data_IF_799025806382
#
_entry.id   IF_799025806382
#
_cell.length_a   1.000
_cell.length_b   1.000
_cell.length_c   1.000
_cell.angle_alpha   90.00
_cell.angle_beta   90.00
_cell.angle_gamma   90.00
#
_symmetry.space_group_name_H-M   'P 1'
#
loop_
_entity.id
_entity.type
_entity.pdbx_description
1 polymer ?
#
# COMPACT_ATOMS: atom_id res chain seq x y z
N UNK A 1 18.11 -29.60 -25.58
CA UNK A 1 19.26 -28.81 -24.98
C UNK A 1 19.06 -27.68 -23.76
N UNK A 2 19.20 -27.78 -22.80
CA UNK A 2 18.90 -26.94 -21.64
C UNK A 2 19.83 -25.78 -21.30
N UNK A 3 19.30 -24.79 -22.13
CA UNK A 3 20.33 -23.30 -21.86
C UNK A 3 19.78 -22.50 -20.55
N UNK A 4 21.19 -22.58 -19.73
CA UNK A 4 21.51 -22.11 -18.01
C UNK A 4 21.45 -20.49 -18.06
N UNK A 5 20.22 -20.15 -17.33
CA UNK A 5 20.24 -18.94 -17.48
C UNK A 5 21.94 -18.20 -16.60
N UNK A 6 22.02 -16.80 -16.88
CA UNK A 6 23.23 -15.97 -16.14
C UNK A 6 22.97 -15.53 -14.76
N UNK A 7 24.10 -15.66 -14.14
CA UNK A 7 23.86 -15.04 -12.49
C UNK A 7 23.59 -13.68 -12.45
N UNK A 8 22.62 -13.67 -11.67
CA UNK A 8 21.65 -12.51 -11.09
C UNK A 8 22.82 -12.02 -9.86
N UNK A 9 23.26 -10.73 -9.87
CA UNK A 9 24.23 -9.96 -9.06
C UNK A 9 23.08 -9.60 -8.15
N UNK A 10 22.88 -9.64 -6.65
CA UNK A 10 21.69 -9.77 -5.72
C UNK A 10 22.60 -8.30 -5.23
N UNK A 11 22.49 -7.16 -5.67
CA UNK A 11 23.14 -6.09 -4.67
C UNK A 11 22.24 -5.75 -3.42
N UNK A 12 22.66 -6.42 -2.11
CA UNK A 12 21.86 -6.20 -1.42
C UNK A 12 22.04 -4.61 -0.15
N UNK A 13 21.43 -3.84 -0.70
CA UNK A 13 21.58 -2.61 0.08
C UNK A 13 21.11 -2.86 1.71
N UNK A 14 21.76 -3.21 2.65
CA UNK A 14 21.37 -3.16 3.92
C UNK A 14 21.13 -1.44 4.42
N UNK A 15 20.32 -1.18 4.59
CA UNK A 15 19.52 -0.10 5.36
C UNK A 15 20.17 -0.22 6.89
N UNK A 16 21.47 0.85 6.77
CA UNK A 16 21.60 0.65 8.04
C UNK A 16 20.74 1.99 8.86
N UNK A 17 20.17 1.64 10.00
CA UNK A 17 19.66 2.02 10.66
C UNK A 17 20.27 3.06 11.49
N UNK A 18 19.99 4.19 11.58
CA UNK A 18 20.81 4.81 13.11
C UNK A 18 20.36 4.38 14.36
N UNK A 19 21.56 3.81 15.01
CA UNK A 19 21.36 3.35 16.40
C UNK A 19 20.61 4.65 17.46
N UNK A 20 19.57 4.81 17.34
CA UNK A 20 19.32 5.80 18.57
C UNK A 20 20.41 6.00 19.91
N UNK A 21 19.64 6.95 20.57
CA UNK A 21 20.61 7.18 21.67
C UNK A 21 20.43 6.16 22.79
N UNK A 22 21.52 5.33 23.53
CA UNK A 22 21.54 4.78 24.29
C UNK A 22 21.62 5.33 25.59
N UNK A 23 20.36 4.62 26.36
CA UNK A 23 20.25 4.87 27.54
C UNK A 23 20.64 4.81 28.65
N UNK A 24 21.37 4.93 29.70
CA UNK A 24 21.97 4.87 30.41
C UNK A 24 21.61 3.42 31.68
N UNK A 25 22.54 2.08 32.22
CA UNK A 25 21.70 1.79 32.38
C UNK A 25 21.24 1.52 34.07
N UNK A 26 19.73 1.70 34.07
CA UNK A 26 19.53 1.51 35.56
C UNK A 26 19.67 0.62 36.40
N UNK A 27 20.57 1.00 37.47
CA UNK A 27 21.10 0.43 38.43
C UNK A 27 19.76 -0.35 39.97
N UNK A 28 19.38 -1.55 39.61
CA UNK A 28 18.56 -1.52 41.37
C UNK A 28 19.04 -1.64 42.37
N UNK A 29 18.87 -0.85 43.05
CA UNK A 29 19.37 -0.91 44.96
C UNK A 29 18.55 -2.03 45.46
N UNK A 30 19.39 -3.16 46.01
CA UNK A 30 18.38 -4.27 46.36
C UNK A 30 17.63 -4.16 47.07
N UNK A 31 16.54 -5.18 46.74
CA UNK A 31 15.73 -6.03 47.78
C UNK A 31 14.74 -5.76 48.70
N UNK A 32 13.84 -4.69 48.27
CA UNK A 32 12.31 -4.31 48.45
C UNK A 32 11.27 -3.68 47.72
N UNK A 33 9.86 -4.89 47.00
CA UNK A 33 9.10 -4.63 46.28
C UNK A 33 8.18 -3.57 47.24
N UNK A 34 7.58 -2.78 46.30
CA UNK A 34 6.50 -2.53 46.93
C UNK A 34 6.53 -0.77 47.29
N UNK A 35 7.62 0.23 46.94
CA UNK A 35 7.72 1.45 46.94
C UNK A 35 7.37 2.08 45.61
N UNK A 36 6.97 3.51 45.22
CA UNK A 36 6.67 4.09 44.16
C UNK A 36 8.64 4.75 43.56
N UNK A 37 8.54 4.62 42.23
CA UNK A 37 9.78 4.63 41.87
C UNK A 37 10.02 6.57 42.47
N UNK A 38 11.53 6.87 43.07
CA UNK A 38 11.91 7.93 43.04
C UNK A 38 13.13 8.28 42.41
N UNK A 39 12.72 8.98 41.39
CA UNK A 39 13.77 9.70 40.38
C UNK A 39 14.94 10.71 41.39
N UNK A 40 15.66 10.32 41.61
CA UNK A 40 16.48 11.63 42.19
C UNK A 40 16.70 12.74 41.56
N UNK A 41 15.79 14.10 41.91
CA UNK A 41 16.48 15.38 40.94
C UNK A 41 18.32 15.84 41.07
N UNK A 42 18.75 16.16 39.95
CA UNK A 42 19.83 16.02 39.94
C UNK A 42 20.53 17.57 40.81
N UNK A 43 21.70 17.66 41.30
CA UNK A 43 21.58 19.08 41.92
C UNK A 43 22.30 20.22 41.23
N UNK A 44 21.44 21.54 41.14
CA UNK A 44 22.32 22.42 40.53
C UNK A 44 23.39 23.05 40.13
N UNK A 45 23.49 22.92 38.82
CA UNK A 45 25.43 23.14 38.97
C UNK A 45 25.56 24.64 38.20
N UNK A 46 25.71 24.92 40.23
CA UNK A 46 26.54 26.21 40.07
C UNK A 46 27.67 26.77 38.70
N UNK A 47 27.19 28.14 37.80
CA UNK A 47 27.95 28.43 36.91
C UNK A 47 29.31 29.74 37.50
N UNK A 48 29.97 29.35 38.13
CA UNK A 48 30.64 30.89 38.53
C UNK A 48 30.96 31.69 36.93
N UNK A 49 30.01 33.18 37.78
CA UNK A 49 30.66 34.46 37.00
C UNK A 49 31.82 34.82 37.63
N UNK A 50 32.70 34.44 36.42
CA UNK A 50 33.64 35.37 36.32
C UNK A 50 33.95 36.59 35.44
N UNK A 51 34.72 37.32 36.14
CA UNK A 51 34.11 38.88 36.06
C UNK A 51 34.89 39.27 34.36
N UNK A 52 33.90 39.93 33.90
CA UNK A 52 35.15 40.62 32.43
C UNK A 52 35.57 41.54 32.73
N UNK A 53 37.25 41.17 32.34
CA UNK A 53 37.72 42.23 31.61
C UNK A 53 37.59 42.58 30.28
N UNK A 54 37.04 44.04 30.21
CA UNK A 54 37.05 44.40 28.79
C UNK A 54 38.97 44.93 28.40
N UNK A 55 39.53 44.21 27.94
CA UNK A 55 40.98 43.82 26.71
C UNK A 55 40.22 44.17 25.12
N UNK A 56 40.12 45.02 25.00
CA UNK A 56 39.76 45.73 23.62
C UNK A 56 40.84 45.48 22.62
N UNK A 57 41.37 43.97 22.53
CA UNK A 57 41.94 43.34 21.24
C UNK A 57 41.02 43.66 20.02
N UNK A 58 41.69 44.69 19.32
CA UNK A 58 40.93 44.49 17.81
C UNK A 58 41.95 43.65 17.11
N UNK A 59 41.10 42.94 16.53
CA UNK A 59 41.54 41.97 15.72
C UNK A 59 42.12 42.41 14.45
N UNK A 60 43.02 42.43 13.30
CA UNK A 60 42.99 42.57 12.04
C UNK A 60 41.90 42.20 11.26
N UNK A 61 41.23 42.96 10.46
CA UNK A 61 39.98 42.59 10.02
C UNK A 61 40.53 41.45 8.91
N UNK A 62 40.65 40.32 8.66
CA UNK A 62 40.51 39.10 7.76
C UNK A 62 39.70 39.79 7.36
N UNK A 63 39.71 39.97 6.22
CA UNK A 63 38.75 40.39 4.95
C UNK A 63 38.33 38.89 4.19
N UNK A 64 36.95 39.08 5.20
CA UNK A 64 36.14 37.53 4.71
C UNK A 64 35.42 38.21 3.18
N UNK A 65 36.36 37.30 2.36
CA UNK A 65 35.98 37.61 1.20
C UNK A 65 34.57 37.38 1.19
N UNK A 66 33.81 38.74 0.25
CA UNK A 66 32.45 38.61 0.04
C UNK A 66 32.01 37.57 -0.71
N UNK A 67 31.46 36.72 -0.55
CA UNK A 67 30.95 35.68 -1.49
C UNK A 67 29.97 36.04 -2.38
N UNK A 68 30.54 36.46 -3.68
CA UNK A 68 30.05 36.66 -4.88
C UNK A 68 29.35 35.93 -4.95
N UNK A 69 27.43 36.16 -5.19
CA UNK A 69 26.67 35.37 -5.61
C UNK A 69 26.95 35.53 -6.83
N UNK A 70 27.21 34.36 -7.30
CA UNK A 70 27.23 34.38 -8.98
C UNK A 70 25.36 34.04 -9.03
N UNK A 71 24.78 35.13 -9.98
CA UNK A 71 23.52 35.34 -10.65
C UNK A 71 23.61 34.75 -11.64
N UNK A 72 22.59 33.64 -12.09
CA UNK A 72 22.18 33.67 -13.55
C UNK A 72 22.34 34.02 -14.39
N UNK A 73 22.60 34.08 -15.78
CA UNK A 73 22.14 35.07 -16.67
C UNK A 73 21.11 35.29 -17.40
N UNK A 74 20.55 36.35 -17.75
CA UNK A 74 18.87 36.17 -18.58
C UNK A 74 18.89 34.75 -19.63
N UNK A 75 20.11 34.85 -20.48
CA UNK A 75 20.44 34.13 -21.42
C UNK A 75 20.28 32.84 -20.86
N UNK A 76 21.00 32.09 -19.76
CA UNK A 76 21.15 30.99 -19.28
C UNK A 76 19.87 30.49 -18.67
N UNK A 77 19.16 30.69 -17.68
CA UNK A 77 18.15 31.09 -17.53
C UNK A 77 16.48 30.81 -18.71
N UNK A 78 16.60 30.96 -19.92
CA UNK A 78 15.36 30.89 -21.04
C UNK A 78 16.25 29.70 -21.96
N UNK A 79 17.26 29.04 -21.61
CA UNK A 79 18.30 27.82 -22.13
C UNK A 79 17.63 26.96 -21.18
N UNK A 80 17.88 26.82 -19.99
CA UNK A 80 17.48 26.38 -18.83
C UNK A 80 15.71 26.09 -18.91
N UNK A 81 14.95 26.94 -19.18
CA UNK A 81 13.84 26.42 -19.33
C UNK A 81 13.20 26.11 -20.67
N UNK A 82 13.91 26.42 -22.04
CA UNK A 82 13.73 25.97 -23.08
C UNK A 82 13.83 24.19 -23.26
N UNK A 83 15.05 23.97 -21.92
CA UNK A 83 15.22 22.34 -22.16
C UNK A 83 14.71 21.31 -21.59
N UNK A 84 14.12 22.30 -20.08
CA UNK A 84 13.29 21.44 -19.46
C UNK A 84 11.81 21.85 -20.01
N UNK A 85 11.23 22.58 -20.77
CA UNK A 85 9.83 22.54 -21.99
C UNK A 85 10.10 21.16 -22.90
N UNK A 86 11.48 21.12 -23.50
CA UNK A 86 11.38 19.72 -23.64
C UNK A 86 11.03 18.67 -23.13
N UNK A 87 12.05 18.68 -22.42
CA UNK A 87 11.96 17.19 -21.13
C UNK A 87 10.59 16.93 -20.54
N UNK A 88 10.17 17.53 -20.28
CA UNK A 88 8.81 18.13 -19.95
C UNK A 88 7.84 17.40 -20.72
N UNK A 89 7.95 17.49 -21.74
CA UNK A 89 7.10 16.90 -22.80
C UNK A 89 7.34 15.36 -23.31
N UNK A 90 8.20 14.96 -22.72
CA UNK A 90 8.50 13.44 -23.12
C UNK A 90 8.30 12.69 -21.41
N UNK A 91 8.69 13.43 -20.55
CA UNK A 91 8.55 12.84 -19.02
C UNK A 91 7.18 12.87 -18.52
N UNK A 92 6.22 13.97 -18.69
CA UNK A 92 4.82 13.96 -18.20
C UNK A 92 4.57 12.47 -18.71
N UNK A 93 4.22 12.10 -19.84
CA UNK A 93 2.94 11.18 -20.14
C UNK A 93 3.25 9.93 -19.65
N UNK A 94 4.98 9.83 -19.78
CA UNK A 94 5.70 7.99 -18.78
C UNK A 94 4.85 8.16 -17.48
N UNK A 95 4.84 9.25 -16.72
CA UNK A 95 4.99 9.73 -15.39
C UNK A 95 2.88 9.50 -14.97
N UNK A 96 2.23 9.49 -16.01
CA UNK A 96 0.91 9.93 -15.65
C UNK A 96 0.36 7.99 -15.97
N UNK A 97 0.93 7.50 -16.81
CA UNK A 97 0.86 5.66 -17.01
C UNK A 97 1.23 5.42 -15.89
N UNK A 98 2.91 5.24 -14.91
CA UNK A 98 3.25 4.89 -13.83
C UNK A 98 2.74 4.72 -12.58
N UNK A 99 1.86 6.22 -12.70
CA UNK A 99 0.70 6.56 -11.78
C UNK A 99 -0.39 5.51 -11.61
N UNK A 100 -0.99 5.55 -12.78
CA UNK A 100 -2.08 4.68 -13.32
C UNK A 100 -2.05 3.47 -13.03
N UNK A 101 -0.83 2.38 -13.19
CA UNK A 101 -0.35 0.78 -13.14
C UNK A 101 -0.19 0.46 -11.65
N UNK A 102 0.24 2.17 -10.81
CA UNK A 102 0.53 1.74 -9.64
C UNK A 102 -1.09 1.91 -8.78
N UNK A 103 -1.42 2.77 -8.88
CA UNK A 103 -2.81 2.57 -8.74
C UNK A 103 -3.87 1.09 -8.66
N UNK A 104 -3.39 0.88 -10.13
CA UNK A 104 -4.22 -0.49 -10.34
C UNK A 104 -3.71 -1.73 -9.35
N UNK A 105 -2.30 -1.55 -9.38
CA UNK A 105 -1.88 -2.85 -8.42
C UNK A 105 -1.64 -2.32 -6.73
N UNK A 106 -2.34 -1.05 -6.70
CA UNK A 106 -2.74 -0.96 -5.25
C UNK A 106 -4.01 -1.36 -4.76
N UNK A 107 -5.12 -1.25 -5.94
CA UNK A 107 -6.44 -1.58 -5.74
C UNK A 107 -6.32 -3.63 -5.22
N UNK A 108 -5.71 -3.83 -6.38
CA UNK A 108 -5.84 -5.32 -6.87
C UNK A 108 -5.45 -5.94 -5.60
N UNK A 109 -4.35 -5.47 -5.22
CA UNK A 109 -3.34 -5.84 -3.84
C UNK A 109 -4.37 -5.63 -2.41
N UNK A 110 -5.08 -4.30 -2.41
CA UNK A 110 -5.72 -4.46 -1.13
C UNK A 110 -7.18 -5.18 -1.26
N UNK A 111 -7.61 -5.69 -2.44
CA UNK A 111 -8.86 -6.95 -2.55
C UNK A 111 -8.08 -7.85 -2.33
N UNK A 112 -6.70 -8.23 -2.69
CA UNK A 112 -6.68 -9.62 -2.52
C UNK A 112 -5.88 -9.90 -0.93
N UNK A 113 -5.78 -8.80 -0.12
CA UNK A 113 -5.28 -8.90 1.12
C UNK A 113 -6.69 -8.77 2.26
N UNK A 114 -7.65 -8.05 1.58
CA UNK A 114 -8.96 -8.08 2.73
C UNK A 114 -9.77 -9.71 2.23
N UNK A 115 -9.62 -10.37 1.02
CA UNK A 115 -10.07 -11.57 0.60
C UNK A 115 -9.47 -12.61 1.44
N UNK A 116 -7.71 -12.45 1.91
CA UNK A 116 -7.27 -13.47 2.18
C UNK A 116 -7.38 -13.56 3.64
N UNK A 117 -7.56 -12.11 4.62
CA UNK A 117 -7.52 -11.51 5.85
C UNK A 117 -9.51 -12.20 5.89
N UNK A 118 -10.24 -11.87 5.21
CA UNK A 118 -11.49 -12.49 5.23
C UNK A 118 -11.79 -14.15 5.54
N UNK A 119 -10.97 -14.91 5.18
CA UNK A 119 -10.33 -16.53 4.82
C UNK A 119 -10.16 -16.71 6.08
N UNK A 120 -9.11 -15.97 6.63
CA UNK A 120 -8.50 -16.16 7.86
C UNK A 120 -8.88 -16.20 9.03
N UNK A 121 -10.24 -14.79 8.97
CA UNK A 121 -11.31 -14.34 9.80
C UNK A 121 -12.50 -15.73 10.21
N UNK A 122 -12.67 -16.32 8.77
CA UNK A 122 -13.85 -17.16 8.82
C UNK A 122 -13.16 -18.36 9.71
N UNK A 123 -12.00 -18.89 9.50
CA UNK A 123 -11.10 -20.02 9.96
C UNK A 123 -11.03 -19.69 11.58
N UNK A 124 -10.40 -18.52 11.75
CA UNK A 124 -10.40 -18.10 13.66
C UNK A 124 -11.54 -18.20 14.28
N UNK A 125 -12.59 -17.84 13.40
CA UNK A 125 -13.99 -17.93 14.39
C UNK A 125 -14.42 -19.08 13.99
N UNK A 126 -14.33 -19.60 13.36
CA UNK A 126 -15.21 -21.33 13.09
C UNK A 126 -16.68 -20.38 13.03
N UNK A 127 -16.78 -19.42 11.74
CA UNK A 127 -17.68 -18.93 11.33
C UNK A 127 -17.53 -18.65 9.98
N UNK A 128 -19.24 -18.25 9.33
CA UNK A 128 -18.80 -17.66 7.91
C UNK A 128 -18.41 -16.29 7.90
N UNK A 129 -17.67 -15.90 7.27
CA UNK A 129 -17.09 -14.32 6.79
C UNK A 129 -17.59 -14.07 5.38
N UNK A 130 -18.56 -13.11 5.35
CA UNK A 130 -19.06 -12.35 3.49
C UNK A 130 -18.32 -11.22 3.12
N UNK A 131 -17.85 -11.08 2.22
CA UNK A 131 -17.14 -10.08 1.39
C UNK A 131 -18.12 -9.66 0.35
N UNK A 132 -18.50 -8.53 0.27
CA UNK A 132 -19.10 -8.07 -0.83
C UNK A 132 -18.94 -6.42 -1.14
N UNK A 133 -19.19 -5.91 -2.11
CA UNK A 133 -19.01 -4.74 -2.78
C UNK A 133 -20.17 -3.58 -1.97
N UNK A 134 -19.43 -2.69 -1.87
CA UNK A 134 -20.23 -1.46 -0.62
C UNK A 134 -19.41 -0.06 -1.41
N UNK A 135 -20.98 0.63 -1.56
CA UNK A 135 -20.48 2.87 -2.13
C UNK A 135 -20.47 3.01 -0.80
N UNK A 136 -20.81 2.69 0.41
CA UNK A 136 -21.50 3.16 1.91
C UNK A 136 -20.34 2.87 3.00
N UNK A 137 -19.57 1.40 2.94
CA UNK A 137 -18.77 1.05 3.86
C UNK A 137 -19.87 0.39 4.45
N UNK A 138 -20.89 0.21 4.85
CA UNK A 138 -21.37 0.08 5.65
C UNK A 138 -22.89 -1.90 5.24
N UNK A 139 -22.99 -1.34 4.24
CA UNK A 139 -24.25 -2.13 3.47
C UNK A 139 -23.63 -3.28 2.13
N UNK A 140 -24.17 -3.86 2.10
CA UNK A 140 -23.74 -4.80 0.48
C UNK A 140 -24.83 -4.23 -1.08
N UNK A 141 -24.30 -4.02 -1.36
CA UNK A 141 -24.59 -2.93 -2.99
C UNK A 141 -25.59 -4.27 -3.60
N UNK A 142 -24.98 -5.74 -3.40
CA UNK A 142 -25.65 -6.83 -4.44
C UNK A 142 -25.71 -7.04 -5.44
N UNK A 143 -24.52 -5.95 -6.42
CA UNK A 143 -23.73 -6.01 -7.88
C UNK A 143 -22.41 -6.68 -8.57
N UNK A 144 -22.11 -7.08 -9.12
CA UNK A 144 -21.11 -7.57 -9.24
C UNK A 144 -20.10 -6.16 -9.63
N UNK A 145 -20.04 -4.84 -9.74
CA UNK A 145 -19.39 -3.80 -9.93
C UNK A 145 -18.90 -3.36 -8.12
N UNK A 146 -17.05 -3.67 -8.16
CA UNK A 146 -16.62 -3.59 -6.99
C UNK A 146 -15.47 -1.92 -6.76
N UNK A 147 -15.96 -1.31 -7.76
CA UNK A 147 -15.14 0.02 -7.72
C UNK A 147 -15.43 0.94 -7.12
N UNK A 148 -17.20 0.56 -6.28
CA UNK A 148 -17.42 1.94 -5.35
C UNK A 148 -16.43 1.51 -3.58
N UNK A 149 -16.10 -0.08 -3.40
CA UNK A 149 -15.59 -0.42 -2.48
C UNK A 149 -15.92 -1.43 -2.00
N UNK A 150 -15.68 -2.45 -1.13
CA UNK A 150 -16.16 -3.20 -0.50
C UNK A 150 -15.85 -3.58 0.95
N UNK A 151 -17.24 -4.23 1.55
CA UNK A 151 -16.81 -4.73 3.31
C UNK A 151 -16.72 -6.15 3.29
N UNK A 152 -16.02 -6.34 4.28
CA UNK A 152 -16.01 -7.92 4.87
C UNK A 152 -16.60 -7.97 6.37
N UNK A 153 -17.64 -8.98 6.52
CA UNK A 153 -18.07 -8.93 7.83
C UNK A 153 -18.70 -10.39 8.52
N UNK A 154 -18.76 -11.00 9.71
CA UNK A 154 -19.12 -12.11 10.18
C UNK A 154 -20.69 -12.24 9.47
N UNK A 155 -21.00 -13.57 9.00
CA UNK A 155 -22.18 -13.77 8.87
C UNK A 155 -22.84 -14.72 9.50
N UNK A 156 -23.53 -14.96 10.53
CA UNK A 156 -23.21 -15.81 11.60
C UNK A 156 -24.98 -16.90 10.80
N UNK A 157 -25.41 -15.91 10.25
CA UNK A 157 -26.79 -16.47 10.04
C UNK A 157 -26.98 -16.90 8.06
N UNK A 158 -25.61 -16.35 7.59
CA UNK A 158 -25.65 -16.95 5.91
C UNK A 158 -26.22 -16.52 5.22
N UNK A 159 -27.09 -15.21 5.09
CA UNK A 159 -27.55 -14.64 4.95
C UNK A 159 -27.45 -13.60 3.52
N UNK A 160 -25.81 -13.43 3.37
CA UNK A 160 -25.19 -12.38 2.88
C UNK A 160 -25.66 -11.31 2.85
N UNK A 161 -26.00 -10.51 3.71
CA UNK A 161 -26.52 -9.21 4.27
C UNK A 161 -26.03 -9.16 5.49
N UNK A 162 -25.24 -7.88 5.59
CA UNK A 162 -25.09 -7.40 6.98
C UNK A 162 -26.15 -7.19 7.79
N UNK A 163 -26.43 -7.84 9.11
CA UNK A 163 -27.81 -7.55 9.95
C UNK A 163 -27.08 -7.76 11.13
N UNK A 164 -28.13 -7.50 12.21
CA UNK A 164 -27.88 -7.02 13.80
C UNK A 164 -26.95 -7.92 14.71
N UNK A 165 -26.91 -9.39 14.04
CA UNK A 165 -25.97 -10.65 14.54
C UNK A 165 -24.39 -10.23 14.13
N UNK A 166 -24.21 -9.64 13.29
CA UNK A 166 -23.33 -9.43 12.26
C UNK A 166 -22.39 -7.92 12.56
N UNK A 167 -20.85 -8.27 12.63
CA UNK A 167 -19.69 -7.53 12.81
C UNK A 167 -19.21 -7.40 11.84
N UNK A 168 -18.81 -6.27 11.36
CA UNK A 168 -18.28 -5.44 10.19
C UNK A 168 -16.67 -5.78 10.75
N UNK A 169 -15.75 -6.37 9.99
CA UNK A 169 -14.54 -6.62 9.90
C UNK A 169 -13.71 -5.58 9.15
N UNK A 170 -13.63 -5.14 8.24
CA UNK A 170 -12.95 -4.28 7.46
C UNK A 170 -14.01 -3.58 6.71
N UNK A 171 -13.60 -2.51 5.93
CA UNK A 171 -14.41 -1.75 5.18
C UNK A 171 -13.38 -0.95 3.96
N UNK A 172 -13.51 -1.46 2.77
CA UNK A 172 -12.48 -0.56 1.79
C UNK A 172 -12.97 0.73 0.99
N UNK A 173 -12.51 1.73 1.03
CA UNK A 173 -13.06 3.07 -0.01
C UNK A 173 -12.66 2.75 -1.39
N UNK A 174 -13.61 3.46 -2.17
CA UNK A 174 -14.01 3.44 -3.34
C UNK A 174 -12.57 3.63 -4.31
N UNK A 175 -11.98 2.64 -5.50
CA UNK A 175 -10.93 2.86 -6.60
C UNK A 175 -11.20 3.79 -6.42
N UNK A 176 -9.52 4.59 -7.27
CA UNK A 176 -9.53 6.19 -8.02
C UNK A 176 -10.54 5.82 -8.93
N UNK A 177 -10.84 7.28 -9.42
CA UNK A 177 -11.75 7.72 -10.46
C UNK A 177 -11.36 6.98 -11.65
N UNK A 178 -12.18 5.96 -12.45
CA UNK A 178 -11.87 5.73 -13.74
C UNK A 178 -11.57 4.38 -13.92
N UNK A 179 -11.06 3.66 -12.78
CA UNK A 179 -10.96 2.56 -12.56
C UNK A 179 -12.25 1.85 -12.53
N UNK A 180 -12.25 -0.11 -13.27
CA UNK A 180 -13.66 -0.70 -12.80
C UNK A 180 -13.02 -1.85 -12.33
N UNK A 181 -13.74 -2.34 -11.53
CA UNK A 181 -13.47 -3.83 -10.89
C UNK A 181 -15.20 -4.72 -11.02
N UNK A 182 -14.95 -5.05 -11.62
CA UNK A 182 -15.62 -6.88 -11.93
C UNK A 182 -15.60 -7.65 -10.92
N UNK A 183 -16.60 -8.22 -10.87
CA UNK A 183 -16.69 -9.97 -10.28
C UNK A 183 -16.74 -10.75 -11.22
N UNK A 184 -16.32 -11.68 -11.99
CA UNK A 184 -16.88 -12.65 -12.71
C UNK A 184 -17.18 -14.03 -12.07
N UNK A 185 -17.84 -14.38 -11.42
CA UNK A 185 -18.27 -15.64 -10.42
C UNK A 185 -18.85 -16.48 -11.09
N UNK A 186 -18.76 -17.87 -10.83
CA UNK A 186 -19.54 -18.96 -11.51
C UNK A 186 -20.98 -18.88 -11.15
N UNK A 187 -21.00 -18.60 -9.78
CA UNK A 187 -22.55 -18.41 -9.47
C UNK A 187 -23.32 -17.30 -8.77
N UNK A 188 -22.01 -16.50 -8.51
CA UNK A 188 -22.22 -15.12 -7.12
C UNK A 188 -21.40 -13.85 -7.50
N UNK A 189 -21.26 -12.77 -8.48
CA UNK A 189 -20.12 -12.20 -8.00
C UNK A 189 -20.63 -11.16 -6.84
N UNK A 190 -21.58 -10.93 -6.65
CA UNK A 190 -22.01 -9.63 -6.00
C UNK A 190 -21.49 -10.05 -4.46
N UNK A 191 -21.55 -11.24 -4.10
CA UNK A 191 -21.05 -11.49 -2.25
C UNK A 191 -20.39 -12.81 -2.49
N UNK A 192 -18.80 -13.00 -1.67
CA UNK A 192 -17.85 -14.06 -1.42
C UNK A 192 -18.21 -14.50 0.19
N UNK A 193 -18.48 -15.17 0.02
CA UNK A 193 -18.75 -15.91 1.42
C UNK A 193 -17.72 -17.25 1.76
N UNK A 194 -16.79 -17.21 3.00
CA UNK A 194 -16.08 -18.39 3.10
C UNK A 194 -16.88 -19.04 4.26
N UNK A 195 -16.61 -20.41 4.34
CA UNK A 195 -16.71 -20.85 5.35
C UNK A 195 -15.69 -20.85 6.41
N UNK A 196 -16.06 -21.71 7.44
CA UNK A 196 -15.09 -22.18 8.91
C UNK A 196 -13.93 -22.89 8.26
N UNK A 197 -13.95 -23.96 7.08
CA UNK A 197 -13.08 -24.87 6.47
C UNK A 197 -12.30 -23.37 5.66
N UNK A 198 -12.48 -22.12 5.37
CA UNK A 198 -11.96 -21.69 4.68
C UNK A 198 -12.46 -21.95 2.90
N UNK A 199 -13.10 -22.74 2.65
CA UNK A 199 -14.05 -22.56 1.15
C UNK A 199 -15.06 -22.06 1.24
N UNK A 200 -15.45 -21.75 -0.32
CA UNK A 200 -16.40 -21.11 -0.77
C UNK A 200 -17.25 -21.43 -0.80
N UNK A 201 -18.79 -20.26 -0.36
CA UNK A 201 -20.29 -20.97 -0.50
C UNK A 201 -20.65 -21.87 -1.47
N UNK A 202 -21.09 -23.18 -1.35
CA UNK A 202 -21.59 -23.65 -2.88
C UNK A 202 -20.41 -24.89 -2.95
N UNK A 203 -19.09 -24.84 -2.50
CA UNK A 203 -17.86 -25.69 -2.45
C UNK A 203 -17.52 -25.54 -3.97
N UNK A 204 -18.47 -24.90 -4.12
CA UNK A 204 -17.53 -25.12 -6.29
C UNK A 204 -17.57 -23.81 -6.65
N UNK A 205 -18.20 -22.36 -5.75
CA UNK A 205 -18.11 -20.90 -6.37
C UNK A 205 -16.63 -20.80 -6.53
N UNK A 206 -16.29 -20.25 -7.75
CA UNK A 206 -14.98 -19.96 -8.08
C UNK A 206 -15.14 -18.47 -9.37
N UNK A 207 -14.19 -17.65 -9.62
CA UNK A 207 -14.36 -16.87 -10.35
C UNK A 207 -12.81 -15.81 -10.35
N UNK A 208 -13.21 -14.49 -11.28
CA UNK A 208 -12.13 -13.88 -11.31
C UNK A 208 -12.35 -12.38 -10.74
N UNK A 209 -11.90 -11.50 -10.00
CA UNK A 209 -11.48 -10.01 -10.16
C UNK A 209 -11.35 -9.48 -11.36
N UNK A 210 -11.72 -8.64 -12.20
CA UNK A 210 -11.09 -8.01 -13.12
C UNK A 210 -11.35 -6.59 -12.76
N UNK A 211 -10.07 -5.89 -12.85
CA UNK A 211 -9.84 -4.51 -12.66
C UNK A 211 -9.17 -3.90 -13.82
N UNK A 212 -9.72 -2.93 -14.25
CA UNK A 212 -9.39 -2.04 -15.82
C UNK A 212 -8.77 -0.84 -15.06
N UNK A 213 -7.92 0.00 -15.84
CA UNK A 213 -7.68 1.14 -15.84
C UNK A 213 -8.78 2.57 -16.32
N UNK A 214 -8.49 3.57 -16.96
CA UNK A 214 -9.55 4.26 -17.82
C UNK A 214 -9.75 3.85 -18.81
N UNK A 215 -11.16 3.95 -19.74
CA UNK A 215 -12.03 3.68 -20.40
C UNK A 215 -10.96 4.38 -21.37
N UNK A 216 -10.13 5.80 -21.81
CA UNK A 216 -9.83 6.46 -22.25
C UNK A 216 -8.37 5.99 -22.93
N UNK A 217 -7.89 4.73 -22.23
CA UNK A 217 -6.76 4.74 -21.90
C UNK A 217 -6.64 2.96 -23.06
N UNK A 218 -6.08 3.38 -24.17
CA UNK A 218 -5.72 2.44 -25.48
C UNK A 218 -5.43 0.85 -25.15
N UNK A 219 -4.06 0.87 -23.83
CA UNK A 219 -3.46 0.24 -23.38
C UNK A 219 -4.32 -0.46 -22.54
N UNK A 220 -5.67 -0.29 -22.18
CA UNK A 220 -5.87 -0.49 -20.66
C UNK A 220 -6.51 -2.09 -20.16
N UNK A 221 -6.36 -2.92 -21.54
CA UNK A 221 -6.47 -4.36 -21.27
C UNK A 221 -5.33 -4.90 -21.30
N UNK A 222 -4.09 -4.10 -21.81
CA UNK A 222 -2.30 -4.83 -21.63
C UNK A 222 -2.14 -4.53 -20.09
N UNK A 223 -3.00 -3.60 -19.33
CA UNK A 223 -2.78 -2.84 -17.86
C UNK A 223 -3.42 -3.65 -16.94
N UNK A 224 -4.29 -4.20 -17.27
CA UNK A 224 -5.77 -4.92 -16.33
C UNK A 224 -4.76 -6.16 -15.50
N UNK A 225 -5.67 -6.07 -14.30
CA UNK A 225 -5.15 -6.54 -12.89
C UNK A 225 -6.22 -7.58 -12.95
N UNK A 226 -6.04 -9.18 -13.08
CA UNK A 226 -6.90 -10.43 -12.46
C UNK A 226 -6.86 -10.87 -10.80
N UNK A 227 -7.58 -11.10 -9.95
CA UNK A 227 -7.16 -11.77 -9.02
C UNK A 227 -8.46 -12.67 -9.22
N UNK A 228 -8.09 -14.49 -8.88
CA UNK A 228 -8.68 -15.48 -8.82
C UNK A 228 -8.76 -16.06 -8.06
N UNK A 229 -10.18 -16.64 -7.54
CA UNK A 229 -10.71 -17.02 -6.46
C UNK A 229 -10.95 -18.41 -6.65
N UNK A 230 -10.36 -19.88 -5.92
CA UNK A 230 -10.63 -20.51 -5.93
C UNK A 230 -12.00 -21.41 -5.42
N UNK A 231 -12.33 -22.28 -5.73
CA UNK A 231 -13.59 -22.68 -4.30
C UNK A 231 -12.92 -23.47 -3.16
N UNK A 232 -11.47 -23.56 -3.16
CA UNK A 232 -10.76 -23.95 -1.79
C UNK A 232 -10.67 -22.35 -0.67
N UNK A 233 -11.02 -21.34 -1.57
CA UNK A 233 -10.68 -19.96 -1.21
C UNK A 233 -9.31 -19.47 -1.09
N UNK A 234 -8.92 -19.93 -1.75
CA UNK A 234 -7.24 -19.46 -2.48
C UNK A 234 -7.31 -18.22 -3.21
N UNK A 235 -6.83 -17.38 -3.23
CA UNK A 235 -6.80 -15.96 -3.63
C UNK A 235 -5.34 -15.62 -3.95
N UNK A 236 -5.33 -15.89 -5.64
CA UNK A 236 -3.74 -15.37 -6.46
C UNK A 236 -4.13 -14.62 -7.41
N UNK A 237 -3.35 -13.91 -7.25
CA UNK A 237 -3.20 -12.66 -8.78
C UNK A 237 -2.91 -13.21 -10.00
N UNK A 238 -3.40 -13.36 -11.41
CA UNK A 238 -3.79 -13.89 -12.42
C UNK A 238 -2.34 -13.39 -13.42
N UNK A 239 -1.95 -14.25 -14.18
CA UNK A 239 -0.40 -14.24 -14.94
C UNK A 239 -0.80 -14.25 -15.83
N UNK A 240 -0.26 -13.64 -17.40
CA UNK A 240 0.01 -13.84 -18.34
C UNK A 240 0.67 -15.23 -18.68
N UNK A 241 -0.41 -16.20 -19.18
CA UNK A 241 0.43 -17.44 -19.20
C UNK A 241 0.87 -18.05 -21.44
N UNK A 242 -0.36 -16.97 -22.13
CA UNK A 242 -0.74 -17.18 -22.96
C UNK A 242 0.71 -16.63 -23.76
N UNK A 243 1.32 -15.39 -23.09
CA UNK A 243 2.57 -14.82 -23.52
C UNK A 243 2.11 -13.20 -24.44
N UNK A 244 0.60 -13.14 -24.65
CA UNK A 244 0.06 -11.97 -25.73
C UNK A 244 -0.07 -10.27 -24.66
N UNK A 245 0.81 -10.58 -23.19
CA UNK A 245 0.65 -8.99 -22.40
C UNK A 245 -0.90 -8.91 -21.71
N UNK A 246 -1.74 -9.89 -22.23
CA UNK A 246 -3.11 -9.97 -21.42
C UNK A 246 -3.08 -10.74 -20.22
N UNK A 247 -3.12 -10.16 -18.56
CA UNK A 247 -3.83 -11.23 -17.77
C UNK A 247 -5.02 -12.77 -18.21
N UNK A 248 -4.95 -13.58 -17.81
CA UNK A 248 -6.91 -14.69 -17.83
C UNK A 248 -7.21 -14.78 -16.48
N UNK A 249 -8.27 -14.93 -16.67
CA UNK A 249 -9.01 -15.86 -15.98
C UNK A 249 -9.00 -17.14 -15.13
N UNK A 250 -9.78 -17.24 -14.34
CA UNK A 250 -10.00 -18.79 -13.88
C UNK A 250 -10.17 -20.18 -14.65
N UNK A 251 -10.81 -19.58 -15.93
CA UNK A 251 -10.53 -20.76 -17.00
C UNK A 251 -9.64 -20.53 -17.93
N UNK A 252 -8.80 -19.12 -18.00
CA UNK A 252 -7.66 -19.88 -18.69
C UNK A 252 -7.78 -18.48 -19.94
N UNK A 253 -8.96 -17.83 -20.20
CA UNK A 253 -9.02 -17.20 -21.12
C UNK A 253 -8.52 -15.62 -20.72
N UNK A 254 -8.42 -15.01 -22.17
CA UNK A 254 -8.11 -13.40 -21.43
C UNK A 254 -8.78 -12.35 -21.34
N UNK A 255 -8.36 -12.07 -19.54
CA UNK A 255 -9.80 -11.26 -19.22
C UNK A 255 -10.27 -9.94 -20.20
N UNK A 256 -10.86 -9.19 -20.10
CA UNK A 256 -12.06 -8.08 -20.53
C UNK A 256 -12.49 -7.29 -19.94
N UNK A 257 -12.20 -5.83 -20.21
CA UNK A 257 -12.70 -4.78 -19.93
C UNK A 257 -13.63 -4.30 -20.33
N UNK A 258 -14.92 -3.92 -19.32
CA UNK A 258 -16.55 -3.01 -19.92
C UNK A 258 -16.55 -2.01 -20.12
#
# INVERSE_FOLDING_TARGET
MPSRPPPTIVISFIVLGRPGPIDPPCRYPGGRRGLPFVCDPRPPVSHGRTSVANHTINPPMKRTSCNTSRGLTLIELMVTLAVLAILAVIVVPGYQTMVSTNRQAAGINALSAQLSAARSEALKRGHRVTVCSSTDGATCNGGTAWEGGWIAFTDLNGSATIDGTDVLINAADALATGQTLTAQFATNGAVLQFHANGTLRGGNDSGTFVLCGEATDANRLLRARSLIVNPMGRVSIGRDNSGNNVVEDIAGNDVACP
#
